data_IF_296763498134
#
_entry.id   IF_296763498134
#
_cell.length_a   1.000
_cell.length_b   1.000
_cell.length_c   1.000
_cell.angle_alpha   90.00
_cell.angle_beta   90.00
_cell.angle_gamma   90.00
#
_symmetry.space_group_name_H-M   'P 1'
#
loop_
_entity.id
_entity.type
_entity.pdbx_description
1 polymer ?
#
# COMPACT_ATOMS: atom_id res chain seq x y z
N UNK A 1 4.78 80.18 58.02
CA UNK A 1 3.66 80.90 57.12
C UNK A 1 3.34 79.71 56.35
N UNK A 2 2.22 78.59 56.99
CA UNK A 2 0.96 78.70 56.93
C UNK A 2 0.57 77.78 55.80
N UNK A 3 -0.54 77.27 55.72
CA UNK A 3 -1.69 76.66 55.11
C UNK A 3 -1.87 76.30 53.59
N UNK A 4 -2.43 75.22 53.18
CA UNK A 4 -3.40 74.29 53.73
C UNK A 4 -3.75 73.29 53.11
N UNK A 5 -3.99 72.32 53.69
CA UNK A 5 -4.56 71.12 53.27
C UNK A 5 -6.39 71.01 52.63
N UNK A 6 -6.35 71.25 51.62
CA UNK A 6 -8.05 71.12 51.06
C UNK A 6 -8.36 69.29 50.45
N UNK A 7 -9.03 69.08 51.78
CA UNK A 7 -9.74 68.04 51.75
C UNK A 7 -11.38 67.97 50.57
N UNK A 8 -11.05 67.82 49.37
CA UNK A 8 -12.21 67.63 48.40
C UNK A 8 -12.71 66.46 49.05
N UNK A 9 -14.30 66.31 49.85
CA UNK A 9 -15.15 65.41 50.04
C UNK A 9 -15.65 65.06 48.81
N UNK A 10 -15.65 63.84 48.04
CA UNK A 10 -16.63 63.06 47.14
C UNK A 10 -17.58 63.05 47.81
N UNK A 11 -18.48 63.85 47.40
CA UNK A 11 -20.11 63.24 47.17
C UNK A 11 -20.21 62.31 46.79
N UNK A 12 -21.16 60.82 47.07
CA UNK A 12 -21.18 59.57 46.46
C UNK A 12 -22.75 60.45 45.70
N UNK A 13 -22.17 60.00 44.36
CA UNK A 13 -23.09 60.25 43.20
C UNK A 13 -24.68 59.72 44.01
N UNK A 14 -25.45 60.10 43.78
CA UNK A 14 -26.77 59.73 44.22
C UNK A 14 -27.11 58.38 43.22
N UNK A 15 -27.40 57.11 43.69
CA UNK A 15 -27.64 55.88 43.52
C UNK A 15 -29.18 56.44 42.80
N UNK A 16 -28.31 56.51 41.55
CA UNK A 16 -30.00 56.74 40.61
C UNK A 16 -30.86 55.04 40.83
N UNK A 17 -31.93 55.36 41.45
CA UNK A 17 -32.89 53.70 41.93
C UNK A 17 -33.39 53.56 40.33
N UNK A 18 -32.75 53.07 39.53
CA UNK A 18 -33.14 52.61 38.02
C UNK A 18 -34.40 51.43 38.52
N UNK A 19 -35.73 52.38 38.12
CA UNK A 19 -36.87 51.62 38.37
C UNK A 19 -36.39 49.86 37.88
N UNK A 20 -36.49 49.26 38.51
CA UNK A 20 -36.94 47.82 38.41
C UNK A 20 -37.66 47.24 36.98
N UNK A 21 -38.46 47.78 36.88
CA UNK A 21 -39.40 47.81 35.45
C UNK A 21 -38.04 47.64 34.46
N UNK A 22 -37.66 49.06 34.27
CA UNK A 22 -36.44 48.87 33.10
C UNK A 22 -36.00 48.43 33.41
N UNK A 23 -34.83 47.76 33.97
CA UNK A 23 -33.99 46.71 34.12
C UNK A 23 -34.07 45.48 33.85
N UNK A 24 -35.56 45.06 33.90
CA UNK A 24 -36.17 43.97 33.71
C UNK A 24 -36.25 44.21 32.25
N UNK A 25 -36.56 45.29 31.83
CA UNK A 25 -37.31 45.14 29.99
C UNK A 25 -35.73 45.18 29.13
N UNK A 26 -34.95 45.72 29.93
CA UNK A 26 -33.20 45.43 28.87
C UNK A 26 -32.97 44.33 29.14
N UNK A 27 -32.95 43.91 30.51
CA UNK A 27 -32.82 42.30 30.52
C UNK A 27 -32.98 41.25 29.18
N UNK A 28 -34.72 41.95 29.39
CA UNK A 28 -35.33 40.92 28.28
C UNK A 28 -34.82 41.10 26.93
N UNK A 29 -34.30 42.29 26.11
CA UNK A 29 -33.99 42.67 24.93
C UNK A 29 -32.77 42.21 24.70
N UNK A 30 -31.88 42.12 25.84
CA UNK A 30 -30.45 41.57 26.32
C UNK A 30 -31.01 39.92 25.43
N UNK A 31 -31.98 39.65 26.38
CA UNK A 31 -31.69 37.48 25.88
C UNK A 31 -32.75 37.63 24.56
N UNK A 32 -33.73 38.26 23.80
CA UNK A 32 -34.06 38.50 22.74
C UNK A 32 -32.98 37.91 21.99
N UNK A 33 -31.82 39.48 22.13
CA UNK A 33 -30.69 39.91 20.74
C UNK A 33 -29.67 38.41 20.95
N UNK A 34 -29.49 37.71 22.32
CA UNK A 34 -28.91 36.66 22.48
C UNK A 34 -29.40 35.74 21.52
N UNK A 35 -30.50 34.95 21.63
CA UNK A 35 -31.35 34.02 20.97
C UNK A 35 -31.19 34.02 19.66
N UNK A 36 -31.67 35.78 18.90
CA UNK A 36 -31.29 35.62 17.25
C UNK A 36 -30.09 35.41 17.26
N UNK A 37 -28.71 36.07 18.04
CA UNK A 37 -27.28 35.57 17.56
C UNK A 37 -27.17 33.91 17.45
N UNK A 38 -27.40 33.14 18.47
CA UNK A 38 -27.82 31.49 18.53
C UNK A 38 -28.58 31.24 17.77
N UNK A 39 -29.35 31.66 16.87
CA UNK A 39 -30.31 30.98 15.67
C UNK A 39 -29.22 31.41 14.58
N UNK A 40 -28.91 32.83 14.32
CA UNK A 40 -27.87 32.62 12.92
C UNK A 40 -26.72 32.06 13.36
N UNK A 41 -26.02 31.93 14.60
CA UNK A 41 -24.57 31.11 14.34
C UNK A 41 -25.20 29.88 14.22
N UNK A 42 -26.36 29.09 14.99
CA UNK A 42 -26.72 27.72 14.78
C UNK A 42 -26.92 27.47 13.09
N UNK A 43 -27.72 28.21 12.63
CA UNK A 43 -28.12 28.07 11.32
C UNK A 43 -26.73 27.98 10.33
N UNK A 44 -25.63 28.93 10.90
CA UNK A 44 -24.37 29.01 9.78
C UNK A 44 -23.50 27.31 10.48
N UNK A 45 -23.54 27.17 11.25
CA UNK A 45 -22.83 26.16 11.81
C UNK A 45 -23.34 24.97 11.51
N UNK A 46 -24.72 24.53 11.41
CA UNK A 46 -25.33 23.54 10.24
C UNK A 46 -25.51 23.65 9.08
N UNK A 47 -25.00 25.06 8.52
CA UNK A 47 -24.68 24.68 6.95
C UNK A 47 -23.27 24.39 6.74
N UNK A 48 -22.26 25.02 7.24
CA UNK A 48 -21.15 24.25 7.38
C UNK A 48 -21.09 22.91 7.80
N UNK A 49 -21.29 22.38 8.50
CA UNK A 49 -21.29 20.91 8.81
C UNK A 49 -22.41 20.29 7.53
N UNK A 50 -23.37 20.58 7.27
CA UNK A 50 -23.91 19.61 5.46
C UNK A 50 -22.78 20.14 4.72
N UNK A 51 -22.20 21.38 4.69
CA UNK A 51 -20.95 21.33 3.24
C UNK A 51 -19.84 20.36 3.87
N UNK A 52 -19.32 20.63 4.75
CA UNK A 52 -18.40 19.63 5.08
C UNK A 52 -18.44 18.18 4.81
N UNK A 53 -18.99 17.46 5.31
CA UNK A 53 -19.87 16.57 5.05
C UNK A 53 -20.20 16.12 3.46
N UNK A 54 -20.71 17.17 2.96
CA UNK A 54 -20.66 16.74 1.22
C UNK A 54 -19.42 16.64 0.66
N UNK A 55 -18.22 17.49 0.92
CA UNK A 55 -17.60 17.48 0.56
C UNK A 55 -16.41 16.26 0.87
N UNK A 56 -16.59 15.86 1.87
CA UNK A 56 -16.37 14.60 2.10
C UNK A 56 -16.63 13.20 1.52
N UNK A 57 -17.98 13.49 0.84
CA UNK A 57 -18.82 11.98 0.69
C UNK A 57 -18.03 12.23 -1.09
N UNK A 58 -18.18 13.30 -1.58
CA UNK A 58 -17.72 13.73 -2.76
C UNK A 58 -15.98 12.95 -2.88
N UNK A 59 -15.16 13.55 -2.36
CA UNK A 59 -13.43 12.96 -1.73
C UNK A 59 -13.77 11.40 -1.53
N UNK A 60 -14.48 10.85 -1.00
CA UNK A 60 -14.85 9.30 -0.94
C UNK A 60 -14.68 8.76 -2.28
N UNK A 61 -15.87 9.13 -3.16
CA UNK A 61 -16.55 9.00 -4.33
C UNK A 61 -15.23 9.25 -5.41
N UNK A 62 -14.37 10.28 -5.06
CA UNK A 62 -13.69 10.52 -6.05
C UNK A 62 -12.37 9.32 -6.06
N UNK A 63 -12.09 9.05 -4.50
CA UNK A 63 -10.95 8.13 -4.44
C UNK A 63 -11.25 6.68 -4.79
N UNK A 64 -12.69 6.28 -4.25
CA UNK A 64 -13.07 5.15 -5.02
C UNK A 64 -13.65 4.76 -6.91
N UNK A 65 -13.41 5.96 -7.51
CA UNK A 65 -13.41 6.16 -8.88
C UNK A 65 -11.84 5.96 -9.15
N UNK A 66 -11.03 6.26 -8.56
CA UNK A 66 -9.88 6.47 -8.22
C UNK A 66 -8.89 5.13 -8.87
N UNK A 67 -9.63 4.29 -7.48
CA UNK A 67 -9.32 2.59 -6.94
C UNK A 67 -9.81 2.20 -7.77
N UNK A 68 -10.98 2.28 -8.38
CA UNK A 68 -11.77 1.48 -9.23
C UNK A 68 -10.74 1.04 -10.82
N UNK A 69 -10.35 2.61 -11.54
CA UNK A 69 -10.02 2.66 -12.45
C UNK A 69 -8.67 1.89 -12.13
N UNK A 70 -7.83 2.20 -11.09
CA UNK A 70 -6.23 1.60 -10.32
C UNK A 70 -6.40 -0.24 -10.70
N UNK A 71 -7.44 -0.78 -9.88
CA UNK A 71 -7.50 -1.87 -10.22
C UNK A 71 -8.04 -2.53 -11.61
N UNK A 72 -8.49 -1.85 -12.17
CA UNK A 72 -8.89 -2.16 -13.52
C UNK A 72 -7.40 -2.11 -14.25
N UNK A 73 -6.47 -0.94 -14.28
CA UNK A 73 -5.16 -1.25 -14.97
C UNK A 73 -4.61 -2.16 -14.57
N UNK A 74 -4.33 -2.73 -13.30
CA UNK A 74 -3.86 -3.78 -12.77
C UNK A 74 -4.14 -5.11 -13.28
N UNK A 75 -5.63 -5.08 -13.46
CA UNK A 75 -6.15 -6.66 -13.51
C UNK A 75 -5.48 -6.71 -15.15
N UNK A 76 -5.55 -5.41 -16.39
CA UNK A 76 -5.28 -5.47 -17.74
C UNK A 76 -3.64 -5.97 -17.82
N UNK A 77 -2.89 -5.71 -16.31
CA UNK A 77 -1.65 -5.81 -16.98
C UNK A 77 -1.37 -7.44 -16.03
N UNK A 78 -2.20 -7.58 -14.99
CA UNK A 78 -1.95 -9.29 -14.93
C UNK A 78 -2.42 -10.14 -15.92
N UNK A 79 -3.63 -9.89 -17.03
CA UNK A 79 -3.95 -10.78 -17.93
C UNK A 79 -3.06 -10.28 -19.50
N UNK A 80 -2.26 -9.38 -19.42
CA UNK A 80 -1.06 -9.20 -20.30
C UNK A 80 0.09 -10.03 -19.91
N UNK A 81 0.39 -9.97 -18.59
CA UNK A 81 1.88 -10.48 -18.54
C UNK A 81 1.76 -12.04 -18.45
N UNK A 82 0.02 -12.75 -17.86
CA UNK A 82 -0.18 -14.27 -18.06
C UNK A 82 0.20 -14.34 -19.33
N UNK A 83 -0.55 -13.78 -20.52
CA UNK A 83 -0.06 -14.44 -21.98
C UNK A 83 1.38 -14.33 -22.92
N UNK A 84 1.87 -13.16 -22.16
CA UNK A 84 3.16 -13.27 -22.40
C UNK A 84 4.50 -14.43 -21.92
N UNK A 85 3.89 -14.65 -20.30
CA UNK A 85 4.30 -16.03 -19.74
C UNK A 85 3.91 -17.35 -20.64
N UNK A 86 2.39 -17.55 -20.75
CA UNK A 86 2.04 -18.44 -22.07
C UNK A 86 2.86 -18.79 -23.11
N UNK A 87 3.33 -17.53 -23.78
CA UNK A 87 4.05 -17.24 -24.79
C UNK A 87 5.86 -17.79 -24.57
N UNK A 88 5.88 -17.24 -23.78
CA UNK A 88 7.18 -17.68 -22.92
C UNK A 88 7.61 -19.33 -23.10
N UNK A 89 6.24 -19.84 -21.80
CA UNK A 89 6.30 -21.44 -21.62
C UNK A 89 6.11 -22.31 -22.97
N UNK A 90 5.35 -21.62 -23.92
CA UNK A 90 5.38 -22.41 -25.03
C UNK A 90 7.04 -22.36 -25.98
N UNK A 91 7.32 -21.49 -25.71
CA UNK A 91 8.76 -21.06 -26.70
C UNK A 91 9.97 -22.19 -25.76
N UNK A 92 9.68 -22.19 -24.47
CA UNK A 92 10.41 -23.37 -23.54
C UNK A 92 10.61 -24.67 -24.00
N UNK A 93 8.84 -25.11 -24.37
CA UNK A 93 8.76 -26.27 -24.47
C UNK A 93 9.19 -26.88 -25.91
N UNK A 94 8.81 -25.87 -26.60
CA UNK A 94 9.39 -25.80 -28.18
C UNK A 94 11.27 -26.10 -28.41
N UNK A 95 12.33 -25.22 -27.37
CA UNK A 95 13.40 -25.40 -27.20
C UNK A 95 13.90 -26.71 -26.88
N UNK A 96 12.97 -27.25 -25.45
CA UNK A 96 13.30 -28.25 -25.07
C UNK A 96 12.89 -29.99 -26.25
N UNK A 97 11.92 -29.72 -26.99
CA UNK A 97 12.16 -30.89 -27.67
C UNK A 97 12.69 -31.00 -28.50
N UNK A 98 13.35 -29.62 -29.27
CA UNK A 98 14.32 -29.65 -30.21
C UNK A 98 15.78 -30.22 -29.54
N UNK A 99 16.00 -29.68 -28.35
CA UNK A 99 17.15 -29.80 -27.96
C UNK A 99 17.17 -31.70 -27.39
N UNK A 100 16.02 -32.30 -27.06
CA UNK A 100 15.88 -33.77 -27.20
C UNK A 100 15.73 -34.47 -28.29
N UNK A 101 15.46 -33.92 -29.48
CA UNK A 101 15.34 -34.49 -30.86
C UNK A 101 16.93 -34.54 -30.96
N UNK A 102 17.72 -33.02 -31.52
CA UNK A 102 18.97 -33.48 -31.56
C UNK A 102 20.18 -34.22 -30.28
N UNK A 103 19.84 -34.30 -29.30
CA UNK A 103 20.43 -35.29 -28.35
C UNK A 103 20.22 -36.62 -28.64
N UNK A 104 19.04 -36.83 -28.59
CA UNK A 104 18.82 -38.37 -29.48
C UNK A 104 19.12 -38.56 -30.69
N UNK A 105 19.28 -37.62 -31.96
CA UNK A 105 19.95 -37.94 -32.92
C UNK A 105 21.92 -38.55 -33.00
N UNK A 106 22.17 -37.34 -31.76
CA UNK A 106 23.97 -37.53 -31.78
C UNK A 106 24.05 -39.00 -30.47
N UNK A 107 23.19 -39.29 -30.32
CA UNK A 107 23.16 -40.65 -29.08
C UNK A 107 22.84 -42.03 -30.34
N UNK A 108 22.23 -42.01 -31.24
CA UNK A 108 22.02 -42.38 -32.38
C UNK A 108 23.15 -42.74 -33.39
N UNK A 109 23.76 -41.37 -34.06
CA UNK A 109 24.92 -41.70 -34.28
C UNK A 109 25.96 -42.11 -33.47
N UNK A 110 26.15 -41.85 -32.31
CA UNK A 110 27.22 -42.45 -31.55
C UNK A 110 27.19 -43.76 -31.14
N UNK A 111 26.02 -44.85 -31.51
CA UNK A 111 25.59 -46.12 -31.49
C UNK A 111 26.09 -46.68 -32.35
N UNK A 112 26.18 -45.81 -33.64
CA UNK A 112 26.51 -46.51 -35.28
C UNK A 112 27.47 -46.52 -35.23
N UNK A 113 28.68 -45.38 -34.46
CA UNK A 113 29.85 -45.24 -34.00
C UNK A 113 30.62 -46.43 -34.00
N UNK A 114 30.01 -46.53 -32.41
CA UNK A 114 30.95 -47.68 -31.50
C UNK A 114 30.38 -49.31 -32.35
N UNK A 115 29.10 -48.99 -32.56
CA UNK A 115 28.73 -50.50 -33.71
C UNK A 115 29.82 -50.59 -34.68
N UNK A 116 30.08 -49.95 -35.47
CA UNK A 116 31.22 -49.90 -36.61
C UNK A 116 32.22 -49.82 -36.34
N UNK A 117 32.99 -49.27 -35.44
CA UNK A 117 34.05 -49.69 -34.40
C UNK A 117 34.50 -51.32 -33.96
N UNK A 118 33.38 -51.61 -33.35
CA UNK A 118 33.19 -52.92 -32.75
C UNK A 118 33.38 -54.22 -33.54
N UNK A 119 33.06 -53.85 -35.04
CA UNK A 119 32.75 -54.76 -35.69
C UNK A 119 33.88 -54.19 -36.72
N UNK A 120 34.51 -53.11 -37.50
CA UNK A 120 35.54 -53.02 -38.15
C UNK A 120 37.08 -53.47 -37.89
N UNK A 121 37.16 -54.03 -37.05
CA UNK A 121 38.75 -54.44 -35.98
C UNK A 121 39.65 -53.35 -36.24
N UNK A 122 39.39 -52.42 -36.03
CA UNK A 122 39.99 -50.73 -35.52
C UNK A 122 39.89 -50.79 -33.87
N UNK A 123 40.64 -51.90 -33.47
CA UNK A 123 41.00 -52.18 -32.00
C UNK A 123 42.44 -50.99 -31.80
N UNK A 124 41.38 -49.28 -31.27
CA UNK A 124 42.28 -48.37 -31.43
C UNK A 124 41.77 -47.00 -30.72
N UNK A 125 41.51 -46.85 -29.59
CA UNK A 125 40.81 -45.49 -29.27
C UNK A 125 39.76 -44.85 -29.34
N UNK A 126 38.66 -45.12 -29.22
CA UNK A 126 37.70 -44.25 -28.78
C UNK A 126 38.25 -43.89 -27.45
N UNK A 127 38.46 -42.71 -27.29
CA UNK A 127 38.83 -41.96 -26.11
C UNK A 127 37.65 -42.14 -25.28
N UNK A 128 37.92 -43.17 -24.05
CA UNK A 128 37.05 -43.25 -22.43
C UNK A 128 36.27 -41.50 -22.61
N UNK A 129 35.48 -41.28 -23.20
CA UNK A 129 34.31 -40.17 -22.76
C UNK A 129 33.71 -41.15 -21.85
N UNK A 130 33.96 -41.13 -20.80
CA UNK A 130 33.52 -41.54 -19.80
C UNK A 130 32.35 -40.28 -19.63
N UNK A 131 31.03 -40.47 -19.94
CA UNK A 131 29.67 -39.76 -19.51
C UNK A 131 29.65 -40.67 -18.12
N UNK A 132 29.96 -40.01 -16.88
CA UNK A 132 29.99 -40.21 -15.31
C UNK A 132 28.53 -40.85 -15.35
N UNK A 133 27.70 -41.81 -15.18
CA UNK A 133 26.37 -42.10 -15.18
C UNK A 133 25.86 -41.25 -13.95
N UNK A 134 24.84 -41.08 -14.60
CA UNK A 134 23.71 -40.30 -13.29
C UNK A 134 24.08 -38.65 -12.79
N UNK A 135 24.38 -37.72 -13.02
CA UNK A 135 24.08 -36.67 -12.53
C UNK A 135 24.05 -35.75 -14.05
N UNK A 136 23.00 -35.98 -14.96
CA UNK A 136 22.36 -35.27 -16.02
C UNK A 136 22.06 -34.05 -15.26
N UNK A 137 23.06 -32.97 -15.31
CA UNK A 137 22.40 -31.35 -14.77
C UNK A 137 21.17 -31.38 -16.03
N UNK A 138 19.89 -31.99 -15.80
CA UNK A 138 18.81 -32.29 -16.40
C UNK A 138 18.80 -30.63 -16.58
N UNK A 139 18.19 -30.52 -18.20
CA UNK A 139 18.37 -28.85 -18.53
C UNK A 139 16.83 -28.58 -18.50
N UNK A 140 16.09 -29.37 -17.29
CA UNK A 140 14.65 -29.39 -16.67
C UNK A 140 14.96 -28.88 -15.04
N UNK A 141 16.01 -27.93 -14.85
CA UNK A 141 16.16 -27.88 -13.16
C UNK A 141 17.05 -26.26 -13.26
N UNK A 142 15.94 -24.88 -13.88
CA UNK A 142 16.36 -23.78 -13.84
C UNK A 142 16.91 -22.96 -12.50
N UNK A 143 15.79 -23.67 -11.53
CA UNK A 143 15.90 -22.78 -10.42
C UNK A 143 15.81 -24.11 -8.69
N UNK A 144 16.96 -24.94 -9.07
CA UNK A 144 17.55 -25.37 -8.04
C UNK A 144 18.77 -24.35 -7.05
N UNK A 145 17.93 -23.46 -6.03
CA UNK A 145 19.07 -22.97 -5.11
C UNK A 145 19.43 -24.00 -4.14
N UNK A 146 20.54 -23.84 -3.55
CA UNK A 146 21.24 -24.58 -2.88
C UNK A 146 20.81 -24.20 -1.74
N UNK A 147 19.55 -23.38 -1.04
CA UNK A 147 19.31 -23.03 0.73
C UNK A 147 18.76 -23.90 1.03
N UNK A 148 19.67 -24.55 2.72
CA UNK A 148 19.25 -25.02 3.03
C UNK A 148 18.64 -23.83 3.90
N UNK A 149 16.87 -24.43 3.96
CA UNK A 149 15.97 -23.67 4.90
C UNK A 149 16.29 -24.26 6.48
N UNK A 150 17.62 -23.72 7.19
CA UNK A 150 16.87 -23.67 8.79
C UNK A 150 15.79 -23.64 8.79
N UNK A 151 14.82 -24.07 9.14
CA UNK A 151 13.35 -23.80 9.82
C UNK A 151 14.13 -23.04 11.42
N UNK A 152 14.22 -21.97 11.10
CA UNK A 152 14.29 -20.90 12.60
C UNK A 152 12.54 -20.14 12.82
N UNK A 153 11.83 -20.18 13.39
CA UNK A 153 10.76 -19.80 13.86
C UNK A 153 11.10 -18.32 13.64
N UNK A 154 9.74 -17.71 12.94
CA UNK A 154 9.71 -16.24 13.13
C UNK A 154 9.48 -15.55 14.84
N UNK A 155 10.58 -15.71 15.00
CA UNK A 155 10.41 -14.52 16.25
C UNK A 155 9.99 -12.96 16.23
N UNK A 156 8.53 -12.73 16.17
CA UNK A 156 8.12 -11.68 16.09
C UNK A 156 7.88 -10.93 17.39
N UNK A 157 8.87 -9.95 17.43
CA UNK A 157 9.64 -8.92 18.07
C UNK A 157 8.52 -8.31 18.38
N UNK A 158 7.65 -8.24 19.63
CA UNK A 158 6.39 -7.47 19.59
C UNK A 158 6.88 -5.88 19.68
N UNK A 159 6.45 -4.96 18.97
CA UNK A 159 7.34 -3.85 19.79
C UNK A 159 6.41 -3.22 20.77
N UNK A 160 6.73 -3.08 21.96
CA UNK A 160 6.70 -2.11 22.58
C UNK A 160 5.94 -1.20 22.72
N UNK A 161 4.75 -0.75 22.11
CA UNK A 161 4.13 0.76 22.46
C UNK A 161 4.66 1.31 23.12
N UNK A 162 5.34 2.21 23.48
CA UNK A 162 5.39 2.90 24.52
C UNK A 162 4.64 4.29 24.24
N UNK A 163 3.06 4.38 24.51
CA UNK A 163 2.27 4.89 24.43
C UNK A 163 2.15 5.72 25.82
N UNK A 164 2.87 6.53 26.58
CA UNK A 164 2.97 7.53 27.28
C UNK A 164 2.45 9.11 27.16
N UNK A 165 1.20 9.43 27.28
CA UNK A 165 0.33 10.41 27.07
C UNK A 165 0.11 10.42 28.90
#
# INVERSE_FOLDING_TARGET
>A
MSSSSQSRSRSPSRSSEEDPRRQLLSAAKEEDRRKRKRMLSNRESARRSRVRKQQHLDELLAQAARLGAENGRVSAQIVAAERHLAGLEGGNAALRAQAAELSGRLRSLGSVLRFVEEFGGAAGRTPEMLLPAEEEEDPRRPWHLPCPVTQHPIMAMHSAGAFGF
#
